data_IF_619565338812
#
_entry.id   IF_619565338812
#
_cell.length_a   1.000
_cell.length_b   1.000
_cell.length_c   1.000
_cell.angle_alpha   90.00
_cell.angle_beta   90.00
_cell.angle_gamma   90.00
#
_symmetry.space_group_name_H-M   'P 1'
#
loop_
_entity.id
_entity.type
_entity.pdbx_description
1 polymer ?
#
# COMPACT_ATOMS: atom_id res chain seq x y z
N UNK A 1 3.99 -36.60 -37.16
CA UNK A 1 4.42 -34.88 -37.25
C UNK A 1 3.11 -33.89 -37.31
N UNK A 2 1.95 -34.16 -38.14
CA UNK A 2 0.65 -33.37 -37.55
C UNK A 2 0.38 -33.02 -36.30
N UNK A 3 0.33 -34.45 -35.67
CA UNK A 3 -0.84 -34.28 -34.38
C UNK A 3 0.04 -34.15 -33.11
N UNK A 4 1.91 -33.75 -33.90
CA UNK A 4 2.59 -32.86 -32.12
C UNK A 4 2.68 -31.06 -32.58
N UNK A 5 2.47 -31.47 -33.84
CA UNK A 5 2.47 -29.58 -34.01
C UNK A 5 0.88 -28.91 -33.42
N UNK A 6 -0.23 -30.12 -33.48
CA UNK A 6 -1.49 -29.29 -32.72
C UNK A 6 -2.06 -29.52 -31.44
N UNK A 7 -0.83 -30.42 -30.93
CA UNK A 7 -0.48 -30.66 -29.35
C UNK A 7 0.06 -29.32 -29.22
N UNK A 8 1.23 -28.75 -29.84
CA UNK A 8 2.07 -27.56 -29.54
C UNK A 8 1.15 -26.26 -29.59
N UNK A 9 0.53 -25.97 -30.77
CA UNK A 9 -0.79 -24.97 -31.13
C UNK A 9 -1.75 -25.00 -29.63
N UNK A 10 -2.18 -26.52 -29.25
CA UNK A 10 -3.19 -26.69 -28.10
C UNK A 10 -2.83 -25.74 -27.11
N UNK A 11 -1.32 -26.08 -26.36
CA UNK A 11 -0.57 -25.73 -25.36
C UNK A 11 -0.24 -24.48 -25.27
N UNK A 12 -0.09 -24.16 -26.47
CA UNK A 12 0.19 -22.25 -26.53
C UNK A 12 -0.77 -21.81 -26.37
N UNK A 13 -1.79 -22.14 -26.93
CA UNK A 13 -3.38 -21.06 -26.68
C UNK A 13 -3.27 -21.33 -25.78
N UNK A 14 -3.59 -22.86 -24.65
CA UNK A 14 -4.24 -22.72 -23.55
C UNK A 14 -3.21 -22.04 -22.70
N UNK A 15 -2.08 -21.39 -22.73
CA UNK A 15 -0.95 -20.55 -22.08
C UNK A 15 -1.13 -19.29 -22.60
N UNK A 16 -1.64 -18.78 -23.68
CA UNK A 16 -1.85 -17.19 -23.51
C UNK A 16 -3.04 -16.86 -22.79
N UNK A 17 -4.30 -17.82 -22.82
CA UNK A 17 -5.61 -17.53 -22.20
C UNK A 17 -5.35 -17.59 -20.28
N UNK A 18 -4.54 -18.57 -20.41
CA UNK A 18 -3.84 -18.22 -18.53
C UNK A 18 -3.28 -17.10 -18.48
N UNK A 19 -2.14 -16.55 -19.12
CA UNK A 19 -1.83 -15.10 -19.04
C UNK A 19 -2.91 -13.95 -19.29
N UNK A 20 -3.77 -14.18 -19.90
CA UNK A 20 -4.74 -13.56 -20.01
C UNK A 20 -5.30 -13.14 -18.62
N UNK A 21 -6.18 -14.28 -17.96
CA UNK A 21 -7.20 -14.67 -17.29
C UNK A 21 -6.05 -14.13 -15.91
N UNK A 22 -4.52 -14.07 -15.92
CA UNK A 22 -3.94 -13.52 -14.40
C UNK A 22 -4.18 -11.64 -14.76
N UNK A 23 -4.06 -11.46 -16.03
CA UNK A 23 -4.42 -10.05 -16.42
C UNK A 23 -5.61 -9.74 -16.01
N UNK A 24 -6.82 -10.46 -15.91
CA UNK A 24 -8.19 -9.93 -15.96
C UNK A 24 -8.38 -10.00 -14.11
N UNK A 25 -7.77 -11.01 -13.73
CA UNK A 25 -7.80 -11.12 -12.20
C UNK A 25 -7.18 -9.91 -11.59
N UNK A 26 -6.40 -9.15 -11.95
CA UNK A 26 -5.01 -7.94 -11.63
C UNK A 26 -6.21 -7.05 -11.96
N UNK A 27 -6.85 -7.43 -13.04
CA UNK A 27 -7.65 -5.46 -13.33
C UNK A 27 -8.67 -5.97 -12.61
N UNK A 28 -9.40 -6.70 -12.42
CA UNK A 28 -10.70 -6.81 -11.07
C UNK A 28 -9.67 -6.12 -9.74
N UNK A 29 -8.90 -7.08 -9.47
CA UNK A 29 -8.44 -6.56 -8.09
C UNK A 29 -8.22 -4.89 -7.89
N UNK A 30 -7.46 -4.18 -9.32
CA UNK A 30 -7.43 -3.20 -9.23
C UNK A 30 -8.35 -2.24 -9.16
N UNK A 31 -9.92 -2.70 -10.08
CA UNK A 31 -10.84 -1.42 -10.11
C UNK A 31 -11.90 -1.82 -8.61
N UNK A 32 -11.58 -2.48 -7.51
CA UNK A 32 -11.71 -2.53 -6.29
C UNK A 32 -11.12 -1.63 -5.63
N UNK A 33 -10.06 -0.94 -5.90
CA UNK A 33 -9.18 -0.02 -5.08
C UNK A 33 -10.26 1.45 -4.65
N UNK A 34 -10.71 1.89 -5.99
CA UNK A 34 -11.41 3.01 -5.06
C UNK A 34 -12.35 2.55 -4.27
N UNK A 35 -12.94 1.87 -4.15
CA UNK A 35 -14.41 1.53 -3.53
C UNK A 35 -13.94 1.11 -1.70
N UNK A 36 -12.85 -0.06 -1.91
CA UNK A 36 -12.26 -0.60 -0.51
C UNK A 36 -11.59 0.83 0.14
N UNK A 37 -10.83 1.41 -0.86
CA UNK A 37 -10.17 2.34 0.26
C UNK A 37 -11.30 4.03 0.29
N UNK A 38 -11.89 3.81 0.55
CA UNK A 38 -13.00 4.68 1.55
C UNK A 38 -12.68 5.15 3.34
N UNK A 39 -13.00 6.43 3.36
CA UNK A 39 -12.21 6.93 4.53
C UNK A 39 -13.16 7.53 5.05
N UNK A 40 -13.56 7.69 6.26
CA UNK A 40 -14.43 8.68 6.90
C UNK A 40 -14.02 9.71 7.09
N UNK A 41 -14.67 11.15 6.60
CA UNK A 41 -14.32 12.13 7.19
C UNK A 41 -15.24 13.10 7.31
N UNK A 42 -15.11 13.67 8.81
CA UNK A 42 -16.34 15.00 8.98
C UNK A 42 -17.92 13.48 9.44
N UNK A 43 -18.04 12.18 9.32
CA UNK A 43 -18.96 11.87 9.29
C UNK A 43 -19.49 11.13 8.08
N UNK A 44 -19.01 11.52 6.97
CA UNK A 44 -18.87 10.86 5.46
C UNK A 44 -17.83 9.85 4.91
N UNK A 45 -18.66 8.86 4.48
CA UNK A 45 -17.99 8.26 3.41
C UNK A 45 -17.22 8.82 2.32
N UNK A 46 -15.97 8.95 2.00
CA UNK A 46 -15.47 9.91 1.29
C UNK A 46 -14.17 8.42 0.16
N UNK A 47 -14.33 8.85 -0.89
CA UNK A 47 -13.58 7.64 -2.22
C UNK A 47 -12.62 8.48 -1.91
N UNK A 48 -11.49 8.08 -1.12
CA UNK A 48 -9.90 9.03 -1.27
C UNK A 48 -9.33 8.78 -2.19
N UNK A 49 -9.47 7.67 -2.99
CA UNK A 49 -8.54 7.19 -4.17
C UNK A 49 -9.41 6.77 -5.32
N UNK A 50 -8.90 7.74 -6.65
CA UNK A 50 -9.35 7.90 -7.78
C UNK A 50 -8.59 6.93 -8.43
N UNK A 51 -8.55 6.10 -9.47
CA UNK A 51 -7.72 4.83 -10.09
C UNK A 51 -8.19 5.31 -11.90
N UNK A 52 -7.57 5.94 -13.09
CA UNK A 52 -7.42 5.73 -14.41
C UNK A 52 -6.78 4.49 -14.86
N UNK A 53 -6.78 3.56 -15.55
CA UNK A 53 -5.83 2.73 -16.21
C UNK A 53 -6.55 2.93 -17.91
N UNK A 54 -5.98 3.07 -18.44
CA UNK A 54 -6.15 3.33 -19.85
C UNK A 54 -5.79 1.40 -20.50
N UNK A 55 -6.71 0.71 -20.76
CA UNK A 55 -7.15 -0.65 -20.71
C UNK A 55 -7.55 -0.75 -22.42
N UNK A 56 -6.59 -1.39 -22.98
CA UNK A 56 -7.00 -1.81 -24.66
C UNK A 56 -8.26 -2.24 -24.69
N UNK A 57 -9.01 -2.30 -25.55
CA UNK A 57 -9.82 -2.61 -26.31
C UNK A 57 -9.86 -4.69 -26.11
N UNK A 58 -10.92 -4.53 -25.30
CA UNK A 58 -11.15 -6.20 -25.31
C UNK A 58 -11.37 -7.53 -26.59
N UNK A 59 -11.13 -6.88 -27.60
CA UNK A 59 -11.63 -7.54 -28.98
C UNK A 59 -10.08 -8.00 -29.49
N UNK A 60 -9.17 -6.76 -28.70
CA UNK A 60 -7.35 -7.09 -29.19
C UNK A 60 -6.61 -7.47 -28.08
N UNK A 61 -7.02 -8.03 -26.95
CA UNK A 61 -6.64 -8.37 -25.86
C UNK A 61 -5.67 -9.65 -26.04
N UNK A 62 -6.51 -10.90 -26.96
CA UNK A 62 -6.06 -11.92 -27.58
C UNK A 62 -4.82 -12.12 -28.73
N UNK A 63 -5.50 -10.91 -29.59
CA UNK A 63 -4.67 -10.68 -30.16
C UNK A 63 -2.76 -10.66 -29.85
N UNK A 64 -3.09 -9.11 -29.02
CA UNK A 64 -1.79 -8.51 -28.40
C UNK A 64 -1.37 -9.25 -27.39
N UNK A 65 -2.00 -10.50 -27.20
CA UNK A 65 -1.28 -11.74 -25.78
C UNK A 65 -0.61 -12.70 -26.79
N UNK A 66 -1.18 -12.73 -27.51
CA UNK A 66 -0.29 -13.87 -28.62
C UNK A 66 1.00 -13.47 -29.31
N UNK A 67 1.05 -11.88 -29.88
CA UNK A 67 2.09 -11.71 -30.58
C UNK A 67 2.80 -11.34 -29.69
N UNK A 68 3.29 -11.00 -28.39
CA UNK A 68 3.63 -10.98 -26.83
C UNK A 68 4.40 -12.36 -26.50
N UNK A 69 3.29 -13.30 -26.52
CA UNK A 69 3.91 -14.78 -26.33
C UNK A 69 5.23 -15.05 -27.49
N UNK A 70 4.67 -14.51 -28.43
CA UNK A 70 5.09 -15.62 -29.97
C UNK A 70 6.70 -14.58 -29.94
N UNK A 71 6.71 -13.17 -29.30
CA UNK A 71 7.91 -12.50 -29.72
C UNK A 71 9.38 -12.91 -28.19
N UNK A 72 8.23 -13.35 -27.06
CA UNK A 72 8.76 -14.44 -26.15
C UNK A 72 9.64 -15.41 -26.47
N UNK A 73 8.88 -16.37 -26.83
CA UNK A 73 9.96 -17.27 -27.84
C UNK A 73 10.88 -17.26 -28.62
N UNK A 74 10.71 -16.22 -29.71
CA UNK A 74 11.61 -15.92 -30.58
C UNK A 74 12.58 -15.13 -30.24
N UNK A 75 12.73 -14.33 -28.70
CA UNK A 75 13.80 -13.52 -27.93
C UNK A 75 14.77 -14.95 -27.07
N UNK A 76 13.74 -15.67 -26.72
CA UNK A 76 14.61 -16.88 -26.36
C UNK A 76 15.13 -17.84 -26.95
N UNK A 77 14.76 -18.30 -28.39
CA UNK A 77 15.73 -18.82 -28.90
C UNK A 77 17.19 -18.16 -29.58
N UNK A 78 17.31 -17.01 -28.81
CA UNK A 78 18.53 -16.25 -29.41
C UNK A 78 19.61 -16.34 -27.98
N UNK A 79 19.33 -17.41 -26.71
CA UNK A 79 19.99 -18.18 -25.85
C UNK A 79 20.07 -19.02 -25.79
N UNK A 80 21.70 -19.70 -26.02
CA UNK A 80 22.08 -21.11 -26.19
C UNK A 80 21.95 -21.66 -24.54
N UNK A 81 22.41 -20.81 -23.73
CA UNK A 81 22.60 -21.24 -22.18
C UNK A 81 21.18 -21.46 -21.88
N UNK A 82 20.74 -22.69 -21.56
CA UNK A 82 19.42 -23.00 -20.59
C UNK A 82 19.15 -21.94 -19.51
N UNK A 83 20.17 -21.91 -18.91
CA UNK A 83 20.04 -20.86 -18.03
C UNK A 83 19.44 -19.47 -18.22
N UNK A 84 20.10 -18.79 -19.14
CA UNK A 84 19.61 -17.22 -19.89
C UNK A 84 18.70 -17.34 -20.04
N UNK A 85 18.13 -18.31 -21.11
CA UNK A 85 16.92 -18.71 -21.82
C UNK A 85 15.95 -18.68 -20.70
N UNK A 86 16.10 -19.11 -19.80
CA UNK A 86 15.13 -19.61 -18.34
C UNK A 86 14.77 -17.97 -18.10
N UNK A 87 15.71 -17.48 -17.60
CA UNK A 87 15.98 -16.03 -17.02
C UNK A 87 15.25 -15.33 -17.52
N UNK A 88 15.59 -15.20 -18.60
CA UNK A 88 14.78 -14.32 -19.99
C UNK A 88 13.36 -14.50 -19.96
N UNK A 89 12.91 -15.72 -20.07
CA UNK A 89 11.69 -16.06 -19.79
C UNK A 89 10.82 -15.74 -18.67
N UNK A 90 11.28 -16.02 -17.68
CA UNK A 90 10.51 -15.51 -16.51
C UNK A 90 10.24 -14.15 -16.28
N UNK A 91 11.46 -13.21 -16.46
CA UNK A 91 11.71 -11.75 -16.60
C UNK A 91 10.61 -11.47 -17.71
N UNK A 92 10.56 -11.70 -18.76
CA UNK A 92 9.68 -11.60 -19.67
C UNK A 92 7.76 -11.71 -19.03
N UNK A 93 8.00 -12.77 -18.41
CA UNK A 93 6.51 -13.38 -17.99
C UNK A 93 6.25 -12.81 -16.57
N UNK A 94 6.82 -11.68 -16.12
CA UNK A 94 6.71 -11.44 -15.09
C UNK A 94 5.21 -10.47 -15.01
N UNK A 95 4.34 -10.87 -13.81
CA UNK A 95 3.22 -9.76 -13.99
C UNK A 95 2.72 -8.62 -14.67
N UNK A 96 4.06 -7.61 -14.18
CA UNK A 96 4.16 -6.54 -14.54
C UNK A 96 4.21 -5.87 -15.68
N UNK A 97 5.26 -7.20 -16.47
CA UNK A 97 5.07 -7.00 -18.05
C UNK A 97 4.03 -7.54 -18.64
N UNK A 98 3.31 -8.73 -18.33
CA UNK A 98 2.27 -9.10 -18.65
C UNK A 98 0.81 -8.38 -18.71
N UNK A 99 0.44 -7.49 -17.60
CA UNK A 99 -0.35 -6.71 -17.58
C UNK A 99 -0.28 -5.22 -18.69
N UNK A 100 0.85 -4.85 -19.09
CA UNK A 100 1.68 -3.95 -19.93
C UNK A 100 0.99 -4.24 -21.14
N UNK A 101 0.50 -5.60 -21.48
CA UNK A 101 0.00 -6.12 -22.38
C UNK A 101 -1.24 -5.64 -23.04
N UNK A 102 -2.14 -6.04 -22.23
CA UNK A 102 -3.66 -5.25 -21.66
C UNK A 102 -3.65 -3.70 -21.48
N UNK A 103 -2.40 -2.73 -21.19
CA UNK A 103 -2.88 -1.36 -21.39
C UNK A 103 -1.97 -0.87 -22.31
N UNK A 104 -3.12 0.44 -23.00
CA UNK A 104 -2.76 0.84 -24.50
C UNK A 104 -1.00 1.59 -23.87
N UNK A 105 -1.13 2.58 -22.41
CA UNK A 105 0.53 3.00 -22.41
C UNK A 105 0.50 2.71 -20.87
N UNK A 106 0.99 2.02 -20.61
CA UNK A 106 1.29 1.96 -18.40
C UNK A 106 1.93 3.27 -18.07
N UNK A 107 2.50 4.65 -18.68
CA UNK A 107 3.05 5.85 -18.71
C UNK A 107 1.58 6.40 -18.64
N UNK A 108 0.58 6.44 -18.61
CA UNK A 108 -1.06 6.86 -18.83
C UNK A 108 -1.53 6.43 -17.72
N UNK A 109 -1.44 5.43 -16.77
CA UNK A 109 -2.23 5.22 -15.76
C UNK A 109 -1.88 6.65 -14.84
N UNK A 110 -3.30 6.52 -14.17
CA UNK A 110 -3.26 7.80 -13.21
C UNK A 110 -4.17 7.42 -11.88
N UNK A 111 -3.34 7.70 -10.84
CA UNK A 111 -4.25 7.86 -9.68
C UNK A 111 -3.88 9.16 -9.25
N UNK A 112 -5.33 9.49 -8.54
CA UNK A 112 -5.85 10.45 -7.77
C UNK A 112 -5.92 10.64 -6.55
N UNK A 113 -5.92 11.31 -5.39
CA UNK A 113 -6.50 11.68 -4.05
C UNK A 113 -6.76 12.65 -4.35
N UNK A 114 -8.27 12.82 -3.13
CA UNK A 114 -9.01 13.55 -2.78
C UNK A 114 -8.67 14.34 -1.91
N UNK A 115 -8.90 15.82 -2.46
CA UNK A 115 -8.47 16.86 -1.69
C UNK A 115 -9.33 17.61 -0.99
N UNK A 116 -9.52 17.72 0.44
CA UNK A 116 -11.21 18.89 0.83
C UNK A 116 -11.01 20.15 0.32
N UNK A 117 -9.17 20.77 0.81
CA UNK A 117 -9.40 22.00 0.22
C UNK A 117 -9.69 22.52 -0.71
N UNK A 118 -9.83 22.28 -2.03
CA UNK A 118 -10.40 23.04 -3.25
C UNK A 118 -11.89 22.83 -3.77
N UNK A 119 -12.98 23.36 -2.54
CA UNK A 119 -14.36 22.80 -2.60
C UNK A 119 -14.85 24.17 -3.52
N UNK A 120 -14.08 25.09 -3.71
CA UNK A 120 -13.97 25.93 -4.79
C UNK A 120 -13.48 26.35 -6.19
N UNK A 121 -13.32 25.68 -6.61
CA UNK A 121 -12.26 25.06 -7.84
C UNK A 121 -12.58 23.57 -8.48
N UNK A 122 -12.79 23.29 -9.76
CA UNK A 122 -13.82 22.29 -10.22
C UNK A 122 -13.04 21.20 -10.21
N UNK A 123 -12.39 20.89 -9.28
CA UNK A 123 -11.52 19.35 -9.03
C UNK A 123 -10.69 19.31 -7.64
N UNK A 124 -11.89 18.61 -6.95
CA UNK A 124 -11.62 17.39 -5.68
C UNK A 124 -10.38 16.65 -6.14
N UNK A 125 -10.13 16.29 -6.44
CA UNK A 125 -8.96 15.19 -7.10
C UNK A 125 -7.81 15.93 -7.45
N UNK A 126 -6.80 15.37 -6.66
CA UNK A 126 -5.21 15.26 -7.20
C UNK A 126 -4.50 14.34 -8.09
N UNK A 127 -4.13 14.54 -8.49
CA UNK A 127 -2.81 13.80 -8.87
C UNK A 127 -1.93 13.74 -7.83
N UNK A 128 -1.42 12.24 -8.01
CA UNK A 128 -0.29 12.20 -6.37
C UNK A 128 0.92 12.83 -6.77
N UNK A 129 1.16 13.05 -7.62
CA UNK A 129 2.57 13.93 -7.96
C UNK A 129 1.99 14.94 -7.18
N UNK A 130 0.94 16.01 -7.23
CA UNK A 130 0.47 17.12 -6.98
C UNK A 130 0.14 17.29 -5.94
N UNK A 131 -0.33 16.09 -4.87
CA UNK A 131 -0.84 16.02 -4.10
C UNK A 131 0.86 16.21 -2.74
N UNK A 132 1.59 15.50 -3.05
CA UNK A 132 2.67 15.06 -2.46
C UNK A 132 3.77 16.01 -2.67
N UNK A 133 3.61 16.78 -3.40
CA UNK A 133 4.79 18.30 -3.02
C UNK A 133 4.63 19.44 -2.84
N UNK A 134 3.76 19.49 -1.94
CA UNK A 134 4.01 20.79 -0.96
C UNK A 134 4.17 20.49 0.35
N UNK A 135 5.16 21.24 1.48
CA UNK A 135 5.29 20.77 2.18
C UNK A 135 5.11 20.61 3.65
N UNK A 136 3.85 20.75 3.65
CA UNK A 136 3.51 21.17 4.93
C UNK A 136 1.82 20.41 4.51
N UNK A 137 1.04 20.65 3.78
CA UNK A 137 -0.26 20.02 3.81
C UNK A 137 -0.38 18.71 2.89
N UNK A 138 1.14 18.21 2.92
CA UNK A 138 1.35 17.13 2.27
C UNK A 138 0.98 15.71 3.22
N UNK A 139 1.72 15.84 4.25
CA UNK A 139 1.58 14.80 5.42
C UNK A 139 0.10 14.64 5.79
N UNK A 140 -1.06 15.83 5.78
CA UNK A 140 -2.22 15.35 5.87
C UNK A 140 -2.59 14.39 4.57
N UNK A 141 -2.65 14.45 3.29
CA UNK A 141 -2.61 14.05 2.31
C UNK A 141 -1.85 12.83 2.41
N UNK A 142 -0.93 12.77 2.90
CA UNK A 142 -0.16 11.36 2.93
C UNK A 142 -0.98 10.40 3.71
N UNK A 143 -1.05 10.89 4.90
CA UNK A 143 -1.70 9.95 5.85
C UNK A 143 -3.00 9.37 5.56
N UNK A 144 -4.00 10.46 5.09
CA UNK A 144 -5.08 9.97 4.48
C UNK A 144 -4.54 8.87 3.14
N UNK A 145 -4.09 9.10 2.41
CA UNK A 145 -3.43 7.85 1.60
C UNK A 145 -3.31 6.56 2.15
N UNK A 146 -2.15 6.50 2.82
CA UNK A 146 -1.99 5.63 3.99
C UNK A 146 -3.24 4.53 4.46
N UNK A 147 -4.52 5.63 5.19
CA UNK A 147 -5.51 5.06 5.52
C UNK A 147 -6.44 4.14 4.34
N UNK A 148 -6.35 4.96 3.40
CA UNK A 148 -7.25 4.32 2.28
C UNK A 148 -6.34 2.81 1.55
N UNK A 149 -5.05 3.28 2.16
CA UNK A 149 -4.68 1.51 1.51
C UNK A 149 -4.22 0.11 2.27
N UNK A 150 -4.46 1.16 3.50
CA UNK A 150 -4.75 -0.12 4.58
C UNK A 150 -6.57 -0.68 4.71
N UNK A 151 -7.11 0.33 4.52
CA UNK A 151 -8.66 -0.27 4.19
C UNK A 151 -9.22 -1.04 2.89
N UNK A 152 -8.29 -0.68 1.75
CA UNK A 152 -8.39 -1.53 1.04
C UNK A 152 -7.58 -2.63 0.86
N UNK A 153 -6.23 -3.30 1.55
CA UNK A 153 -5.63 -4.21 2.06
C UNK A 153 -6.75 -5.27 3.17
N UNK A 154 -7.42 -4.33 4.19
CA UNK A 154 -8.70 -5.11 4.86
C UNK A 154 -9.35 -5.63 4.18
N UNK A 155 -10.16 -4.91 3.15
CA UNK A 155 -11.18 -5.33 2.58
C UNK A 155 -10.83 -6.21 1.66
N UNK A 156 -10.03 -6.69 1.34
CA UNK A 156 -9.37 -7.82 0.41
C UNK A 156 -9.57 -9.04 1.33
N UNK A 157 -8.80 -8.82 2.28
CA UNK A 157 -8.49 -10.01 3.48
C UNK A 157 -9.74 -10.43 4.07
N UNK A 158 -10.88 -9.72 3.96
CA UNK A 158 -12.26 -9.47 5.69
C UNK A 158 -13.21 -9.48 4.46
N UNK A 159 -13.11 -10.58 3.70
CA UNK A 159 -14.88 -11.05 2.65
C UNK A 159 -15.88 -11.02 3.13
N UNK A 160 -15.98 -11.67 4.52
CA UNK A 160 -17.18 -11.74 5.61
C UNK A 160 -16.85 -11.66 6.88
N UNK A 161 -16.43 -10.38 7.32
CA UNK A 161 -16.33 -9.60 8.05
C UNK A 161 -16.80 -7.95 8.26
N UNK A 162 -17.33 -7.36 9.21
CA UNK A 162 -17.04 -5.82 9.40
C UNK A 162 -15.92 -5.19 9.37
N UNK A 163 -15.30 -4.82 8.32
CA UNK A 163 -13.84 -4.43 7.83
C UNK A 163 -13.74 -2.71 8.47
N UNK A 164 -14.92 -2.29 8.93
CA UNK A 164 -15.32 -1.28 9.10
C UNK A 164 -14.81 -1.02 10.88
N UNK A 165 -14.43 -2.12 11.62
CA UNK A 165 -14.14 -2.56 13.57
C UNK A 165 -13.02 -2.96 13.30
N UNK A 166 -11.63 -3.16 12.00
CA UNK A 166 -10.61 -3.98 12.10
C UNK A 166 -10.01 -2.68 13.00
N UNK A 167 -9.49 -3.13 13.98
CA UNK A 167 -8.60 -2.27 14.55
C UNK A 167 -7.31 -2.13 13.70
N UNK A 168 -6.57 -1.10 13.14
CA UNK A 168 -5.11 -0.64 12.45
C UNK A 168 -3.97 0.31 13.25
N UNK A 169 -3.05 -0.38 12.90
CA UNK A 169 -1.84 0.50 13.02
C UNK A 169 -1.21 1.04 12.14
N UNK A 170 -0.79 2.37 12.57
CA UNK A 170 0.13 3.30 11.63
C UNK A 170 1.43 3.86 12.28
N UNK A 171 2.39 3.25 11.90
CA UNK A 171 3.40 3.96 12.51
C UNK A 171 4.59 4.60 11.30
N UNK A 172 4.90 5.61 11.82
CA UNK A 172 5.26 7.15 11.03
C UNK A 172 6.73 7.49 11.80
N UNK A 173 7.36 7.78 10.83
CA UNK A 173 8.78 8.28 11.86
C UNK A 173 8.88 9.53 12.11
N UNK A 174 8.79 10.50 12.92
CA UNK A 174 8.82 11.79 13.28
C UNK A 174 8.14 12.82 12.08
N UNK A 175 6.74 12.63 12.10
CA UNK A 175 5.64 13.25 10.81
C UNK A 175 6.15 14.97 11.23
N UNK A 176 6.07 15.03 12.74
CA UNK A 176 5.91 16.69 13.29
C UNK A 176 7.05 17.61 12.84
N UNK A 177 8.33 16.89 11.64
CA UNK A 177 9.56 18.04 11.44
C UNK A 177 9.04 19.02 10.63
N UNK A 178 7.87 19.50 9.99
CA UNK A 178 7.58 20.66 9.00
C UNK A 178 6.95 21.76 9.36
N UNK A 179 5.71 20.71 10.31
CA UNK A 179 4.36 21.07 11.01
C UNK A 179 4.42 20.78 11.96
N UNK A 180 4.73 21.65 12.76
CA UNK A 180 4.60 21.89 14.26
C UNK A 180 3.27 22.79 14.70
N UNK A 181 2.35 23.30 13.72
CA UNK A 181 1.04 23.38 14.37
C UNK A 181 0.49 22.58 14.68
N UNK A 182 -0.38 22.49 15.72
CA UNK A 182 -1.59 21.65 16.38
C UNK A 182 -2.96 21.43 15.38
N UNK A 183 -3.24 22.44 14.81
CA UNK A 183 -4.22 22.80 14.24
C UNK A 183 -4.32 21.96 12.52
N UNK A 184 -2.91 21.68 12.36
CA UNK A 184 -2.81 20.55 11.48
C UNK A 184 -3.08 19.74 11.26
N UNK A 185 -2.87 18.96 12.60
CA UNK A 185 -2.89 17.82 12.80
C UNK A 185 -4.03 17.12 13.81
N UNK A 186 -4.91 18.06 13.91
CA UNK A 186 -6.64 18.13 14.95
C UNK A 186 -7.35 17.47 13.25
N UNK A 187 -7.01 17.75 11.92
CA UNK A 187 -8.23 16.54 11.04
C UNK A 187 -7.68 15.57 11.07
N UNK A 188 -6.06 15.08 11.18
CA UNK A 188 -5.57 13.74 11.17
C UNK A 188 -6.03 13.15 12.08
N UNK A 189 -6.04 13.63 13.84
CA UNK A 189 -6.47 13.03 14.77
C UNK A 189 -7.80 12.58 14.59
N UNK A 190 -8.80 13.20 14.80
CA UNK A 190 -10.52 12.78 14.18
C UNK A 190 -10.39 12.04 12.81
N UNK A 191 -9.64 11.99 12.20
CA UNK A 191 -9.38 11.16 10.81
C UNK A 191 -9.53 9.63 11.04
N UNK A 192 -8.25 9.20 12.03
CA UNK A 192 -7.43 8.45 12.93
C UNK A 192 -8.82 7.38 13.31
N UNK A 193 -8.91 8.46 14.41
CA UNK A 193 -10.61 8.47 15.44
C UNK A 193 -11.76 7.13 14.66
N UNK A 194 -12.01 7.89 13.42
CA UNK A 194 -13.19 7.57 12.78
C UNK A 194 -12.81 6.31 11.91
N UNK A 195 -11.76 5.79 12.03
CA UNK A 195 -10.93 4.67 11.06
C UNK A 195 -10.38 3.85 11.93
N UNK A 196 -10.30 4.05 12.98
CA UNK A 196 -10.41 3.13 14.05
C UNK A 196 -8.52 2.62 13.59
N UNK A 197 -8.20 4.28 13.62
CA UNK A 197 -6.22 3.63 13.25
C UNK A 197 -5.98 4.20 14.67
N UNK A 198 -4.43 3.29 15.25
CA UNK A 198 -3.50 3.70 16.39
C UNK A 198 -2.13 4.26 15.46
N UNK A 199 -1.62 5.54 15.90
CA UNK A 199 -0.63 5.74 15.45
C UNK A 199 0.59 5.84 16.36
N UNK A 200 1.55 5.44 15.89
CA UNK A 200 2.74 5.47 16.60
C UNK A 200 3.94 6.28 15.88
N UNK A 201 4.29 7.09 16.99
CA UNK A 201 5.12 8.14 16.37
C UNK A 201 6.36 8.19 17.12
N UNK A 202 7.89 7.45 16.93
CA UNK A 202 8.80 8.11 17.39
C UNK A 202 8.90 9.73 16.96
N UNK A 203 9.38 10.67 17.63
CA UNK A 203 9.40 11.84 17.80
C UNK A 203 10.19 12.81 18.00
N UNK A 204 10.81 13.39 17.30
CA UNK A 204 12.09 14.51 18.38
C UNK A 204 11.36 16.09 18.28
N UNK A 205 11.69 16.60 19.27
CA UNK A 205 10.53 18.35 19.52
C UNK A 205 8.77 18.01 19.32
N UNK A 206 8.39 16.95 19.53
CA UNK A 206 7.32 17.67 19.45
C UNK A 206 6.52 18.45 20.60
N UNK A 207 6.07 19.41 20.24
CA UNK A 207 5.55 20.06 21.42
C UNK A 207 4.65 19.83 22.40
N UNK A 208 4.26 20.23 23.05
CA UNK A 208 3.41 19.66 24.73
C UNK A 208 1.90 19.78 23.98
N UNK A 209 1.70 20.65 23.03
CA UNK A 209 0.41 20.63 22.65
C UNK A 209 0.13 19.51 21.32
N UNK A 210 1.29 19.09 20.78
CA UNK A 210 0.90 17.95 19.80
C UNK A 210 0.87 16.47 20.93
N UNK A 211 1.82 16.45 21.89
CA UNK A 211 2.04 15.27 22.73
C UNK A 211 0.66 15.15 23.17
N UNK A 212 0.11 16.22 23.94
CA UNK A 212 -1.03 16.42 24.64
C UNK A 212 -2.04 15.39 23.79
N UNK A 213 -2.37 15.08 22.66
CA UNK A 213 -3.37 14.83 21.98
C UNK A 213 -2.95 13.11 21.53
N UNK A 214 -2.12 12.19 22.01
CA UNK A 214 -1.94 11.04 22.54
C UNK A 214 -2.26 10.54 23.52
N UNK A 215 -2.92 9.47 23.42
CA UNK A 215 -3.41 8.94 24.99
C UNK A 215 -2.05 7.92 25.40
N UNK A 216 -0.97 7.68 24.53
CA UNK A 216 0.17 7.45 25.49
C UNK A 216 1.71 8.44 24.90
N UNK A 217 2.38 8.71 26.17
CA UNK A 217 3.61 9.05 25.66
C UNK A 217 4.78 8.25 26.37
N UNK A 218 5.78 8.17 26.05
CA UNK A 218 6.98 7.64 25.90
C UNK A 218 8.06 8.42 25.71
N UNK A 219 8.63 9.15 26.69
CA UNK A 219 9.71 9.95 26.75
C UNK A 219 11.22 9.43 27.00
N UNK A 220 11.85 9.48 25.97
CA UNK A 220 12.81 8.63 25.84
C UNK A 220 14.04 9.22 26.61
N UNK A 221 15.31 8.81 26.99
CA UNK A 221 16.52 9.50 26.91
C UNK A 221 17.53 8.64 27.18
N UNK A 222 18.62 8.99 26.97
CA UNK A 222 19.78 8.26 26.88
C UNK A 222 20.71 7.66 28.31
N UNK A 223 21.10 6.73 28.50
CA UNK A 223 21.63 6.46 30.04
C UNK A 223 22.88 5.49 29.22
N UNK A 224 23.93 5.37 30.32
CA UNK A 224 24.92 4.48 29.95
C UNK A 224 25.26 3.40 31.07
N UNK A 225 24.81 2.47 30.35
CA UNK A 225 24.72 1.21 30.77
C UNK A 225 26.49 0.32 30.84
N UNK A 226 27.21 0.22 31.94
CA UNK A 226 28.54 0.07 31.75
C UNK A 226 29.43 0.96 31.02
N UNK A 227 29.65 0.58 29.60
CA UNK A 227 30.83 1.48 28.45
C UNK A 227 29.79 1.99 27.34
N UNK A 228 28.39 1.36 27.19
CA UNK A 228 27.62 1.38 26.33
C UNK A 228 26.54 2.72 26.44
N UNK A 229 26.55 3.51 25.53
CA UNK A 229 24.88 4.41 25.72
C UNK A 229 23.84 3.49 25.36
N UNK A 230 22.56 3.54 25.90
CA UNK A 230 21.42 2.86 25.75
C UNK A 230 19.91 3.71 25.90
N UNK A 231 19.36 3.61 25.03
CA UNK A 231 18.16 4.23 25.35
C UNK A 231 16.86 3.70 25.98
N UNK A 232 17.04 4.62 26.97
CA UNK A 232 15.58 4.19 28.38
C UNK A 232 14.66 4.93 28.34
N UNK A 233 13.17 4.20 28.81
CA UNK A 233 12.43 5.19 28.94
C UNK A 233 12.72 6.23 30.38
N UNK A 234 12.38 7.46 30.20
CA UNK A 234 12.85 7.95 31.57
C UNK A 234 11.73 8.46 31.97
N UNK A 235 10.43 8.57 31.08
CA UNK A 235 9.24 8.95 31.93
C UNK A 235 8.05 9.04 30.97
N UNK A 236 6.81 8.47 31.84
CA UNK A 236 5.78 7.86 30.52
C UNK A 236 4.62 8.78 31.50
N UNK A 237 3.60 8.75 30.61
CA UNK A 237 2.48 9.77 30.48
C UNK A 237 1.00 9.14 30.09
N UNK A 238 0.49 8.62 30.77
CA UNK A 238 -1.02 8.20 30.14
C UNK A 238 -2.26 8.66 30.23
N UNK A 239 -2.87 9.22 29.40
CA UNK A 239 -4.55 9.21 29.41
C UNK A 239 -5.37 8.09 29.66
N UNK A 240 -5.01 6.82 29.72
CA UNK A 240 -5.97 6.12 29.82
C UNK A 240 -5.65 5.17 31.02
N UNK A 241 -6.48 5.37 31.83
CA UNK A 241 -7.19 4.61 33.23
C UNK A 241 -6.29 3.52 32.96
N UNK A 242 -5.21 2.99 34.15
CA UNK A 242 -4.61 2.00 34.93
C UNK A 242 -5.60 0.71 34.45
N UNK A 243 -6.71 0.70 34.97
CA UNK A 243 -7.51 -0.13 35.06
C UNK A 243 -8.16 -0.97 33.70
N UNK A 244 -8.16 -0.56 32.36
CA UNK A 244 -7.97 -1.59 31.75
C UNK A 244 -6.85 -1.71 30.77
N UNK A 245 -5.56 -1.77 31.55
CA UNK A 245 -4.60 -2.00 30.98
C UNK A 245 -4.12 -3.18 32.12
N UNK A 246 -5.11 -4.29 32.04
CA UNK A 246 -4.68 -5.82 31.78
C UNK A 246 -2.55 -6.43 31.25
N UNK A 247 -1.34 -6.05 32.00
CA UNK A 247 -0.56 -6.26 31.37
C UNK A 247 -0.02 -8.13 31.62
N UNK A 248 -0.60 -8.62 30.72
CA UNK A 248 -0.34 -10.10 30.22
C UNK A 248 0.96 -10.31 30.05
N UNK A 249 1.60 -10.19 31.00
CA UNK A 249 2.84 -10.96 31.30
C UNK A 249 3.38 -11.91 30.14
N UNK A 250 3.38 -11.22 28.69
CA UNK A 250 4.24 -13.02 28.08
C UNK A 250 5.49 -12.94 28.46
N UNK A 251 5.10 -13.89 28.53
CA UNK A 251 7.00 -15.13 29.39
C UNK A 251 7.12 -15.28 28.16
N UNK A 252 8.15 -14.15 27.43
CA UNK A 252 8.46 -14.63 25.93
C UNK A 252 9.74 -16.11 26.55
N UNK A 253 9.27 -17.30 25.86
CA UNK A 253 10.09 -18.43 25.65
C UNK A 253 10.90 -18.13 24.77
N UNK A 254 12.29 -18.29 25.33
CA UNK A 254 13.30 -18.03 24.51
C UNK A 254 14.01 -19.01 23.69
N UNK A 255 13.39 -19.61 22.28
CA UNK A 255 13.61 -20.31 21.69
C UNK A 255 14.98 -19.79 21.19
N UNK A 256 15.87 -20.77 22.28
CA UNK A 256 17.15 -20.87 21.58
C UNK A 256 17.46 -21.69 20.02
N UNK A 257 17.93 -20.86 19.04
CA UNK A 257 17.92 -21.67 17.68
C UNK A 257 19.51 -22.06 18.13
N UNK A 258 19.91 -23.31 18.21
CA UNK A 258 21.14 -23.98 18.21
C UNK A 258 21.59 -24.30 16.57
N UNK A 259 22.05 -23.80 15.88
CA UNK A 259 22.53 -24.11 14.82
C UNK A 259 23.82 -24.96 14.65
N UNK A 260 23.87 -26.15 13.92
CA UNK A 260 24.68 -27.25 13.73
C UNK A 260 25.04 -26.83 12.52
#
# INVERSE_FOLDING_TARGET
VEQGITDMQFIKENFEKQCIQRCQDVKNELEKLPKLSRIVLDGESIQMVGLTIPYVKEEFIAKRMADYIDDVVTGADRYQNQNERMKYIRTRLELKRLFSVIVTDMNNIRLTLYKRERMKEQSRYLRYEEAVGSTGQSQGIYIQFLISVINYISGIYSANSETDKLMKTIFIDNPFGAAKDVYIWEPIFALLKANHVQLIVPARGATPAITSRFDVNYILGQQMVGKRQQTVVVDYRSQVEQEELEYRNLEYEQVSFDFI
#
